data_IF_761093551889
#
_entry.id   IF_761093551889
#
_cell.length_a   1.000
_cell.length_b   1.000
_cell.length_c   1.000
_cell.angle_alpha   90.00
_cell.angle_beta   90.00
_cell.angle_gamma   90.00
#
_symmetry.space_group_name_H-M   'P 1'
#
loop_
_entity.id
_entity.type
_entity.pdbx_description
1 polymer ?
#
# COMPACT_ATOMS: atom_id res chain seq x y z
N UNK A 1 -12.15 0.30 -5.78
CA UNK A 1 -11.40 0.95 -4.71
C UNK A 1 -11.90 1.86 -3.76
N UNK A 2 -12.83 2.72 -4.24
CA UNK A 2 -13.39 3.88 -4.14
C UNK A 2 -14.72 4.28 -2.92
N UNK A 3 -14.90 3.16 -3.14
CA UNK A 3 -17.06 3.12 -2.66
C UNK A 3 -16.74 3.15 -0.98
N UNK A 4 -15.51 2.79 -0.44
CA UNK A 4 -15.91 1.88 0.96
C UNK A 4 -14.50 2.95 2.01
N UNK A 5 -14.31 4.61 1.18
CA UNK A 5 -13.19 5.35 2.31
C UNK A 5 -12.00 4.92 2.79
N UNK A 6 -11.77 4.10 2.22
CA UNK A 6 -10.54 3.43 3.09
C UNK A 6 -9.49 4.38 3.20
N UNK A 7 -8.69 4.40 4.09
CA UNK A 7 -7.57 5.38 4.47
C UNK A 7 -6.19 4.84 4.09
N UNK A 8 -6.18 3.40 4.65
CA UNK A 8 -5.06 2.88 4.60
C UNK A 8 -5.17 1.07 3.68
N UNK A 9 -4.32 0.73 2.66
CA UNK A 9 -4.36 -0.14 2.15
C UNK A 9 -3.10 -0.60 2.00
N UNK A 10 -2.59 -2.24 2.48
CA UNK A 10 -1.90 -2.39 2.15
C UNK A 10 -1.99 -4.10 1.09
N UNK A 11 -0.71 -3.69 0.56
CA UNK A 11 -0.69 -4.49 -0.93
C UNK A 11 0.69 -5.87 -0.49
N UNK A 12 0.54 -6.90 -0.28
CA UNK A 12 1.89 -8.32 -0.84
C UNK A 12 2.32 -7.72 -1.79
N UNK A 13 3.52 -7.19 -2.08
CA UNK A 13 4.26 -8.02 -3.35
C UNK A 13 4.99 -8.90 -3.19
N UNK A 14 5.33 -9.98 -4.35
CA UNK A 14 6.01 -10.51 -4.22
C UNK A 14 7.35 -10.16 -4.84
N UNK A 15 8.20 -9.88 -4.41
CA UNK A 15 9.52 -9.24 -5.24
C UNK A 15 10.36 -10.68 -5.94
N UNK A 16 10.18 -10.72 -6.79
CA UNK A 16 10.28 -12.09 -7.40
C UNK A 16 12.16 -12.06 -8.15
N UNK A 17 13.23 -11.50 -6.92
CA UNK A 17 14.30 -11.54 -7.51
C UNK A 17 15.05 -13.31 -7.82
N UNK A 18 14.65 -14.31 -7.65
CA UNK A 18 14.28 -15.48 -7.96
C UNK A 18 14.20 -15.66 -9.33
N UNK A 19 14.82 -16.39 -10.45
CA UNK A 19 14.98 -16.79 -11.56
C UNK A 19 13.68 -17.64 -11.55
N UNK A 20 13.64 -18.44 -11.07
CA UNK A 20 12.62 -19.86 -10.88
C UNK A 20 11.04 -18.97 -10.58
N UNK A 21 10.82 -18.12 -9.81
CA UNK A 21 9.74 -17.41 -9.76
C UNK A 21 9.27 -16.78 -10.95
N UNK A 22 10.00 -16.32 -11.63
CA UNK A 22 10.12 -15.97 -12.96
C UNK A 22 9.20 -16.98 -13.80
N UNK A 23 9.94 -17.94 -14.43
CA UNK A 23 9.52 -19.23 -15.07
C UNK A 23 7.80 -19.85 -15.05
N UNK A 24 7.40 -19.35 -13.30
CA UNK A 24 6.15 -20.11 -13.09
C UNK A 24 5.01 -18.78 -13.26
N UNK A 25 5.56 -17.99 -13.90
CA UNK A 25 4.65 -16.40 -14.13
C UNK A 25 3.52 -16.10 -12.73
N UNK A 26 4.02 -16.70 -11.61
CA UNK A 26 3.30 -16.53 -10.06
C UNK A 26 3.71 -14.64 -10.20
N UNK A 27 4.82 -14.02 -10.69
CA UNK A 27 5.16 -12.85 -10.27
C UNK A 27 4.50 -11.49 -10.22
N UNK A 28 3.19 -11.88 -11.59
CA UNK A 28 2.33 -10.90 -12.02
C UNK A 28 1.84 -10.12 -11.09
N UNK A 29 2.00 -9.96 -9.82
CA UNK A 29 1.76 -9.02 -8.61
C UNK A 29 2.23 -7.76 -8.47
N UNK A 30 3.32 -7.23 -9.43
CA UNK A 30 3.84 -5.42 -9.64
C UNK A 30 2.26 -5.28 -10.91
N UNK A 31 1.74 -5.74 -11.83
CA UNK A 31 0.64 -4.48 -12.31
C UNK A 31 -0.31 -4.33 -11.61
N UNK A 32 -0.70 -5.32 -10.75
CA UNK A 32 -1.68 -5.05 -9.66
C UNK A 32 -1.13 -4.09 -8.76
N UNK A 33 -0.11 -4.20 -8.23
CA UNK A 33 0.26 -2.76 -7.19
C UNK A 33 0.40 -1.79 -8.03
N UNK A 34 0.69 -1.56 -9.40
CA UNK A 34 0.77 -0.20 -9.72
C UNK A 34 -0.85 -0.47 -10.35
N UNK A 35 -1.49 -0.86 -10.99
CA UNK A 35 -2.96 -0.69 -11.58
C UNK A 35 -3.80 0.44 -9.82
N UNK A 36 -3.24 -0.82 -8.67
CA UNK A 36 -3.61 -0.08 -7.78
C UNK A 36 -3.53 1.40 -7.05
N UNK A 37 -2.16 1.69 -7.51
CA UNK A 37 -1.60 3.03 -7.16
C UNK A 37 -2.44 3.97 -8.09
N UNK A 38 -2.39 3.89 -9.47
CA UNK A 38 -3.09 4.41 -9.79
C UNK A 38 -4.50 4.65 -9.95
N UNK A 39 -5.32 3.92 -10.01
CA UNK A 39 -6.54 3.95 -9.50
C UNK A 39 -7.44 4.20 -8.25
N UNK A 40 -6.53 4.35 -7.42
CA UNK A 40 -6.66 4.84 -5.77
C UNK A 40 -6.56 6.41 -5.83
N UNK A 41 -7.78 7.06 -5.11
CA UNK A 41 -7.68 8.54 -4.80
C UNK A 41 -6.89 8.66 -3.82
N UNK A 42 -6.83 10.25 -4.02
CA UNK A 42 -5.54 11.38 -3.30
C UNK A 42 -5.75 10.87 -1.98
N UNK A 43 -6.78 10.47 -1.10
CA UNK A 43 -6.86 10.21 0.61
C UNK A 43 -6.62 9.22 0.65
N UNK A 44 -6.42 8.23 -0.30
CA UNK A 44 -5.75 6.52 0.57
C UNK A 44 -4.22 6.91 1.02
N UNK A 45 -4.09 6.01 1.54
CA UNK A 45 -2.27 5.55 1.77
C UNK A 45 -2.07 4.54 1.51
N UNK A 46 -1.46 4.53 0.74
CA UNK A 46 -1.38 2.76 0.28
C UNK A 46 0.26 1.72 0.24
N UNK A 47 0.59 0.61 0.94
CA UNK A 47 1.87 0.27 1.18
C UNK A 47 2.14 -0.71 0.47
N UNK A 48 2.97 -0.83 -0.09
CA UNK A 48 3.61 -2.62 -0.79
C UNK A 48 4.35 -2.72 -0.13
N UNK A 49 4.39 -3.89 0.51
CA UNK A 49 5.10 -4.91 1.56
C UNK A 49 5.82 -6.03 0.83
N UNK A 50 7.21 -6.62 0.77
CA UNK A 50 7.40 -7.50 0.55
C UNK A 50 8.53 -8.15 1.53
N UNK A 51 8.86 -9.41 1.51
CA UNK A 51 9.57 -9.58 2.60
C UNK A 51 10.32 -8.92 4.22
N UNK A 52 8.78 -8.55 4.27
CA UNK A 52 8.98 -7.69 5.93
C UNK A 52 9.33 -6.46 5.42
N UNK A 53 9.99 -6.16 4.35
CA UNK A 53 10.18 -4.35 3.71
C UNK A 53 9.18 -3.54 3.06
N UNK A 54 9.30 -2.48 2.97
CA UNK A 54 8.33 -1.74 2.25
C UNK A 54 8.63 -1.68 0.84
N UNK A 55 8.53 -2.24 -0.07
CA UNK A 55 8.92 -1.83 -1.33
C UNK A 55 8.01 -0.86 -2.13
N UNK A 56 7.50 -0.26 -1.65
CA UNK A 56 6.57 0.89 -2.48
C UNK A 56 5.71 1.49 -1.63
N UNK A 57 5.45 2.81 -1.47
CA UNK A 57 4.61 3.79 -0.86
C UNK A 57 3.63 4.62 -1.12
N UNK A 58 2.51 5.30 -0.85
CA UNK A 58 1.90 6.38 -1.53
C UNK A 58 1.41 6.68 -0.23
N UNK A 59 1.58 7.75 0.61
CA UNK A 59 0.89 8.53 1.52
C UNK A 59 0.01 9.45 0.84
N UNK A 60 -1.27 9.44 1.76
CA UNK A 60 -2.49 10.26 1.31
C UNK A 60 -1.99 12.03 1.43
N UNK A 61 -2.77 12.46 0.28
CA UNK A 61 -2.20 13.62 -0.20
C UNK A 61 -3.55 15.21 1.04
N UNK A 62 -4.79 14.14 1.03
CA UNK A 62 -5.91 14.56 1.18
C UNK A 62 -6.58 14.12 2.45
N UNK A 63 -6.72 14.76 3.43
CA UNK A 63 -7.78 14.43 4.58
C UNK A 63 -9.03 13.40 3.95
N UNK A 64 -9.78 12.39 4.66
CA UNK A 64 -10.98 11.89 4.18
C UNK A 64 -12.09 13.03 4.65
N UNK A 65 -12.63 13.92 4.18
CA UNK A 65 -13.91 14.95 4.72
C UNK A 65 -14.95 14.28 5.15
N UNK A 66 -15.11 13.25 5.21
CA UNK A 66 -16.38 11.99 5.99
C UNK A 66 -16.11 11.01 7.03
N UNK A 67 -15.39 11.02 7.60
CA UNK A 67 -15.08 10.17 8.94
C UNK A 67 -15.48 10.25 9.92
N UNK A 68 -16.83 9.54 10.12
CA UNK A 68 -18.01 9.69 11.33
C UNK A 68 -16.52 9.18 12.97
N UNK A 69 -15.49 9.11 12.12
CA UNK A 69 -13.92 8.70 13.37
C UNK A 69 -13.14 9.66 13.44
N UNK A 70 -12.58 10.23 13.87
CA UNK A 70 -11.75 11.18 13.45
C UNK A 70 -10.11 10.08 13.54
N UNK A 71 -9.55 10.84 12.34
CA UNK A 71 -7.99 10.09 12.28
C UNK A 71 -7.22 9.55 13.08
N UNK A 72 -6.96 8.86 13.57
CA UNK A 72 -6.15 7.84 14.49
C UNK A 72 -4.81 8.18 14.49
N UNK A 73 -4.12 9.57 14.77
CA UNK A 73 -2.81 10.29 14.88
C UNK A 73 -2.22 8.63 15.06
N UNK A 74 -1.02 8.22 14.51
CA UNK A 74 -0.14 7.60 15.02
C UNK A 74 0.55 7.93 16.04
N UNK A 75 0.94 7.31 17.09
CA UNK A 75 1.46 7.34 17.97
C UNK A 75 2.45 7.47 18.04
N UNK A 76 3.42 8.64 17.53
CA UNK A 76 5.00 8.61 17.55
C UNK A 76 5.72 7.74 18.14
N UNK A 77 6.02 6.63 18.38
CA UNK A 77 6.98 6.09 18.92
C UNK A 77 7.70 5.09 17.98
N UNK A 78 8.34 5.73 17.06
CA UNK A 78 9.48 5.02 16.88
C UNK A 78 10.85 5.99 17.12
N UNK A 79 11.20 5.55 18.53
CA UNK A 79 11.95 6.60 19.24
C UNK A 79 13.77 5.51 18.72
N UNK A 80 14.26 6.16 17.74
CA UNK A 80 15.45 5.69 17.05
C UNK A 80 16.25 5.10 18.15
N UNK A 81 16.59 3.92 17.93
CA UNK A 81 18.23 3.39 18.58
C UNK A 81 18.47 1.98 17.48
#
# INVERSE_FOLDING_TARGET
VNNNLVNNIVLGSSSSKNPFARSLKLSKSHDVAASILKSTPEFCSIYVISKGKVQSSRSAQRPITNTLVPPRAPSSTFHLQ
#
